data_IF_667999596180
#
_entry.id   IF_667999596180
#
_cell.length_a   1.000
_cell.length_b   1.000
_cell.length_c   1.000
_cell.angle_alpha   90.00
_cell.angle_beta   90.00
_cell.angle_gamma   90.00
#
_symmetry.space_group_name_H-M   'P 1'
#
loop_
_entity.id
_entity.type
_entity.pdbx_description
1 polymer ?
#
# COMPACT_ATOMS: atom_id res chain seq x y z
N UNK A 1 31.88 1.23 50.20
CA UNK A 1 30.66 1.31 48.59
C UNK A 1 29.18 2.08 48.40
N UNK A 2 29.09 2.95 47.96
CA UNK A 2 27.43 3.39 47.96
C UNK A 2 26.65 2.20 46.50
N UNK A 3 26.03 1.62 46.55
CA UNK A 3 25.66 0.64 45.68
C UNK A 3 24.59 1.87 45.40
N UNK A 4 24.99 2.40 43.87
CA UNK A 4 23.57 3.23 42.74
C UNK A 4 22.51 2.30 42.59
N UNK A 5 21.21 1.81 43.47
CA UNK A 5 19.91 1.03 42.47
C UNK A 5 19.79 2.43 41.23
N UNK A 6 20.22 2.41 40.04
CA UNK A 6 19.95 2.79 39.14
C UNK A 6 18.65 2.16 38.21
N UNK A 7 17.39 2.38 38.86
CA UNK A 7 16.13 1.64 38.15
C UNK A 7 16.25 2.39 36.79
N UNK A 8 16.16 1.45 36.08
CA UNK A 8 16.08 1.16 34.20
C UNK A 8 14.64 2.43 33.68
N UNK A 9 15.38 3.60 33.72
CA UNK A 9 13.97 4.45 33.31
C UNK A 9 13.08 3.52 31.63
N UNK A 10 12.27 3.57 32.29
CA UNK A 10 11.16 2.91 31.16
C UNK A 10 11.51 4.26 30.20
N UNK A 11 12.21 4.19 29.10
CA UNK A 11 11.60 4.94 27.79
C UNK A 11 10.45 5.07 27.89
N UNK A 12 9.72 6.54 28.09
CA UNK A 12 8.56 7.02 27.54
C UNK A 12 8.43 6.65 26.09
N UNK A 13 7.22 5.53 25.95
CA UNK A 13 6.87 5.16 23.87
C UNK A 13 6.48 6.66 24.21
N UNK A 14 7.00 7.54 23.08
CA UNK A 14 6.56 8.19 21.96
C UNK A 14 5.56 8.05 21.79
N UNK A 15 4.28 8.21 21.80
CA UNK A 15 3.53 8.47 21.06
C UNK A 15 3.14 9.37 19.57
N UNK A 16 3.29 8.63 19.10
CA UNK A 16 2.74 9.52 17.46
C UNK A 16 1.55 8.90 16.55
N UNK A 17 0.95 9.80 16.48
CA UNK A 17 -0.58 9.92 16.52
C UNK A 17 -0.74 9.29 14.62
N UNK A 18 -1.53 8.11 14.05
CA UNK A 18 -1.36 8.06 12.64
C UNK A 18 -2.82 8.44 12.84
N UNK A 19 -2.98 9.02 11.17
CA UNK A 19 -4.38 9.52 10.45
C UNK A 19 -5.08 8.02 10.22
N UNK A 20 -5.84 7.30 10.69
CA UNK A 20 -6.48 6.41 9.87
C UNK A 20 -8.06 7.10 9.51
N UNK A 21 -8.52 6.30 8.46
CA UNK A 21 -10.04 6.37 7.87
C UNK A 21 -11.04 5.93 8.99
N UNK A 22 -12.41 7.22 9.50
CA UNK A 22 -13.06 6.27 10.47
C UNK A 22 -13.59 4.94 10.01
N UNK A 23 -14.11 4.43 9.24
CA UNK A 23 -14.29 3.22 8.41
C UNK A 23 -13.72 2.00 8.96
N UNK A 24 -12.18 2.38 8.92
CA UNK A 24 -11.27 1.20 8.87
C UNK A 24 -11.26 1.34 10.65
N UNK A 25 -11.08 2.37 11.36
CA UNK A 25 -11.48 2.14 12.72
C UNK A 25 -12.51 1.34 13.06
N UNK A 26 -13.50 1.73 12.78
CA UNK A 26 -14.79 1.04 13.26
C UNK A 26 -14.48 -0.69 13.17
N UNK A 27 -14.18 -0.73 11.72
CA UNK A 27 -13.44 -2.34 11.34
C UNK A 27 -12.82 -2.70 12.06
N UNK A 28 -11.66 -2.04 12.74
CA UNK A 28 -10.52 -3.39 13.31
C UNK A 28 -11.40 -3.13 14.97
N UNK A 29 -12.05 -2.29 15.38
CA UNK A 29 -12.79 -2.21 16.78
C UNK A 29 -13.78 -3.43 17.00
N UNK A 30 -14.48 -2.88 15.83
CA UNK A 30 -15.37 -4.19 15.55
C UNK A 30 -14.54 -5.55 16.05
N UNK A 31 -13.41 -5.67 15.19
CA UNK A 31 -12.72 -7.16 15.07
C UNK A 31 -12.07 -7.41 16.30
N UNK A 32 -11.26 -6.75 17.08
CA UNK A 32 -11.17 -6.67 18.40
C UNK A 32 -11.85 -7.32 19.42
N UNK A 33 -13.29 -6.06 19.30
CA UNK A 33 -14.44 -6.89 19.94
C UNK A 33 -14.99 -8.34 19.44
N UNK A 34 -14.95 -8.94 18.76
CA UNK A 34 -15.34 -10.33 18.48
C UNK A 34 -13.67 -11.17 19.19
N UNK A 35 -12.88 -10.82 18.78
CA UNK A 35 -11.35 -11.92 19.09
C UNK A 35 -11.63 -11.54 21.23
N UNK A 36 -11.63 -10.60 21.56
CA UNK A 36 -11.20 -10.27 23.09
C UNK A 36 -12.68 -10.65 23.67
N UNK A 37 -13.66 -11.20 23.19
CA UNK A 37 -14.62 -11.67 23.76
C UNK A 37 -14.43 -13.11 24.94
N UNK A 38 -13.69 -13.75 24.31
CA UNK A 38 -13.25 -15.33 24.81
C UNK A 38 -11.92 -14.76 26.15
N UNK A 39 -13.15 -15.14 27.47
CA UNK A 39 -12.09 -14.58 28.20
C UNK A 39 -11.26 -15.71 29.18
N UNK A 40 -11.02 -16.68 28.46
CA UNK A 40 -9.19 -17.99 28.31
C UNK A 40 -8.72 -17.58 27.86
N UNK A 41 -8.12 -16.51 27.03
CA UNK A 41 -6.82 -15.78 26.09
C UNK A 41 -7.08 -14.52 26.94
N UNK A 42 -5.77 -13.65 26.91
CA UNK A 42 -5.39 -12.08 27.08
C UNK A 42 -5.52 -11.17 25.84
N UNK A 43 -6.23 -10.03 26.79
CA UNK A 43 -6.81 -9.54 25.55
C UNK A 43 -5.70 -8.56 24.34
N UNK A 44 -5.75 -8.86 23.09
CA UNK A 44 -5.38 -8.05 21.90
C UNK A 44 -5.31 -6.60 21.63
N UNK A 45 -4.41 -6.07 21.89
CA UNK A 45 -4.58 -4.41 21.90
C UNK A 45 -4.24 -4.47 20.17
N UNK A 46 -4.65 -2.86 19.77
CA UNK A 46 -4.00 -2.43 18.37
C UNK A 46 -3.08 -2.61 18.43
N UNK A 47 -1.96 -2.33 18.66
CA UNK A 47 -0.33 -2.09 18.91
C UNK A 47 0.03 -3.62 18.60
N UNK A 48 -0.35 -4.33 19.57
CA UNK A 48 0.35 -5.79 19.31
C UNK A 48 -0.43 -6.43 17.80
N UNK A 49 -1.51 -6.20 17.68
CA UNK A 49 -2.47 -6.39 15.83
C UNK A 49 -1.67 -6.17 14.87
N UNK A 50 -1.16 -4.81 15.02
CA UNK A 50 -0.56 -3.97 14.24
C UNK A 50 0.88 -4.66 13.86
N UNK A 51 1.71 -4.50 15.29
CA UNK A 51 3.05 -5.11 15.28
C UNK A 51 2.72 -6.25 14.49
N UNK A 52 2.21 -7.42 14.59
CA UNK A 52 2.41 -8.92 14.18
C UNK A 52 2.15 -8.74 12.46
N UNK A 53 1.28 -8.09 12.24
CA UNK A 53 1.30 -7.91 11.14
C UNK A 53 1.96 -7.29 9.84
N UNK A 54 2.76 -6.40 10.60
CA UNK A 54 4.29 -5.54 10.04
C UNK A 54 5.39 -6.44 10.19
N UNK A 55 5.24 -7.54 10.88
CA UNK A 55 6.23 -8.44 10.84
C UNK A 55 6.07 -9.66 10.31
N UNK A 56 4.67 -10.22 9.42
CA UNK A 56 4.51 -11.48 9.42
C UNK A 56 3.91 -10.77 7.51
N UNK A 57 3.68 -9.58 7.23
CA UNK A 57 3.17 -9.53 5.67
C UNK A 57 4.53 -9.60 4.69
N UNK A 58 3.96 -10.56 3.47
CA UNK A 58 5.52 -11.19 2.90
C UNK A 58 5.15 -9.76 1.75
N UNK A 59 6.33 -10.16 0.89
CA UNK A 59 6.63 -9.21 -0.29
C UNK A 59 5.11 -9.41 -1.17
N UNK A 60 4.14 -10.48 -1.55
CA UNK A 60 3.29 -10.69 -1.90
C UNK A 60 2.24 -10.06 -1.77
N UNK A 61 1.96 -10.26 -0.78
CA UNK A 61 0.70 -9.21 0.12
C UNK A 61 0.94 -7.77 -0.45
N UNK A 62 2.32 -7.23 -0.17
CA UNK A 62 2.22 -5.64 -0.41
C UNK A 62 2.53 -5.61 -2.02
N UNK A 63 2.39 -6.49 -2.85
CA UNK A 63 2.62 -6.51 -4.34
C UNK A 63 0.69 -6.25 -4.64
N UNK A 64 0.40 -7.37 -3.63
CA UNK A 64 -0.96 -7.06 -3.72
C UNK A 64 -1.76 -5.61 -3.81
N UNK A 65 -1.38 -4.90 -2.72
CA UNK A 65 -1.68 -3.55 -1.98
C UNK A 65 -1.32 -2.66 -3.31
N UNK A 66 0.17 -2.76 -3.74
CA UNK A 66 0.55 -1.66 -4.61
C UNK A 66 -0.45 -2.10 -5.84
N UNK A 67 -0.76 -3.12 -6.35
CA UNK A 67 -1.66 -3.50 -7.45
C UNK A 67 -2.61 -2.97 -7.60
N UNK A 68 -3.36 -2.58 -6.49
CA UNK A 68 -4.81 -2.49 -5.81
C UNK A 68 -4.69 -1.06 -5.58
N UNK A 69 -3.59 -0.29 -5.92
CA UNK A 69 -3.19 1.49 -5.64
C UNK A 69 -3.00 1.55 -6.82
N UNK A 70 -3.07 0.94 -8.26
CA UNK A 70 -2.37 1.75 -9.15
C UNK A 70 -3.67 2.52 -9.66
N UNK A 71 -2.65 3.54 -10.43
CA UNK A 71 -4.00 4.69 -11.34
C UNK A 71 -3.51 4.68 -12.43
N UNK A 72 -4.32 5.41 -13.33
CA UNK A 72 -4.14 5.57 -14.81
C UNK A 72 -3.04 6.78 -15.08
N UNK A 73 -2.62 7.53 -14.03
CA UNK A 73 -1.39 8.28 -13.97
C UNK A 73 -0.14 7.40 -13.19
N UNK A 74 -0.52 6.61 -12.09
CA UNK A 74 0.92 5.32 -12.46
C UNK A 74 1.28 5.17 -13.56
N UNK A 75 0.17 4.42 -14.12
CA UNK A 75 0.27 3.33 -15.67
C UNK A 75 0.67 4.40 -16.61
N UNK A 76 0.35 5.74 -17.50
CA UNK A 76 0.63 6.36 -18.10
C UNK A 76 2.03 6.53 -18.22
N UNK A 77 2.58 7.04 -16.92
CA UNK A 77 4.42 7.08 -16.31
C UNK A 77 5.14 6.33 -16.93
N UNK A 78 4.54 5.39 -15.94
CA UNK A 78 5.28 3.62 -16.83
C UNK A 78 5.33 2.86 -17.98
N UNK A 79 4.32 3.29 -19.09
CA UNK A 79 3.90 2.50 -20.15
C UNK A 79 4.78 3.84 -21.14
N UNK A 80 4.90 5.22 -20.69
CA UNK A 80 5.91 6.33 -21.45
C UNK A 80 7.20 5.72 -20.89
N UNK A 81 7.52 4.90 -19.87
CA UNK A 81 8.73 5.03 -19.58
C UNK A 81 9.16 3.56 -20.13
N UNK A 82 8.29 2.62 -20.29
CA UNK A 82 8.47 1.14 -21.01
C UNK A 82 8.31 1.54 -22.53
N UNK A 83 7.71 2.19 -23.24
CA UNK A 83 7.61 2.80 -24.87
C UNK A 83 9.08 3.22 -25.48
N UNK A 84 9.45 4.53 -24.01
CA UNK A 84 11.11 4.71 -24.63
C UNK A 84 12.04 4.01 -24.53
N UNK A 85 11.99 2.76 -23.77
CA UNK A 85 13.31 1.87 -23.54
C UNK A 85 12.99 1.02 -24.74
N UNK A 86 11.64 0.88 -25.52
CA UNK A 86 11.61 -0.41 -26.69
C UNK A 86 11.43 0.33 -27.91
N UNK A 87 11.12 1.77 -28.02
CA UNK A 87 10.57 2.76 -29.29
C UNK A 87 11.88 3.86 -29.83
N UNK A 88 12.21 4.22 -28.02
CA UNK A 88 13.20 5.62 -28.34
C UNK A 88 12.33 6.70 -27.98
N UNK A 89 13.03 7.72 -27.04
CA UNK A 89 12.50 8.65 -26.12
C UNK A 89 11.32 9.42 -27.34
N UNK A 90 10.46 9.73 -26.34
CA UNK A 90 9.36 10.52 -26.80
C UNK A 90 8.94 11.68 -25.94
N UNK A 91 8.62 12.77 -26.94
CA UNK A 91 8.35 14.01 -26.00
C UNK A 91 6.83 13.72 -24.61
N UNK A 92 6.77 14.66 -24.00
CA UNK A 92 5.22 14.94 -23.06
C UNK A 92 4.42 15.15 -24.88
N UNK A 93 4.40 15.93 -25.26
CA UNK A 93 3.08 16.49 -26.44
C UNK A 93 2.98 15.10 -27.50
N UNK A 94 3.95 15.12 -27.91
CA UNK A 94 3.55 13.37 -29.04
C UNK A 94 3.94 12.24 -27.93
N UNK A 95 3.86 11.90 -27.16
CA UNK A 95 3.41 10.90 -26.33
C UNK A 95 1.48 11.27 -26.05
N UNK A 96 1.28 12.17 -25.77
CA UNK A 96 -0.59 12.73 -25.55
C UNK A 96 -1.14 12.69 -26.99
N UNK A 97 -0.26 12.86 -28.39
CA UNK A 97 -0.72 12.57 -30.11
C UNK A 97 -0.93 11.45 -29.86
N UNK A 98 0.18 10.62 -29.46
CA UNK A 98 0.02 8.95 -30.23
C UNK A 98 -1.38 8.70 -29.20
N UNK A 99 -1.62 9.18 -27.90
CA UNK A 99 -2.67 8.75 -26.94
C UNK A 99 -3.77 8.84 -27.36
N UNK A 100 -4.13 10.05 -27.73
CA UNK A 100 -5.80 10.31 -28.64
C UNK A 100 -5.48 9.96 -30.02
N UNK A 101 -4.92 9.85 -30.73
CA UNK A 101 -4.79 9.45 -31.76
C UNK A 101 -5.31 7.76 -32.26
N UNK A 102 -5.21 7.25 -30.73
CA UNK A 102 -5.18 5.61 -30.71
C UNK A 102 -3.83 4.75 -31.12
N UNK A 103 -2.42 5.71 -31.56
CA UNK A 103 -1.88 4.45 -32.23
C UNK A 103 -0.95 3.80 -31.17
N UNK A 104 -1.56 4.53 -29.64
CA UNK A 104 -0.95 3.32 -28.71
C UNK A 104 -1.85 2.12 -28.09
N UNK A 105 -3.03 1.98 -28.29
CA UNK A 105 -3.83 1.23 -28.08
C UNK A 105 -3.35 -0.21 -28.09
N UNK A 106 -2.66 -1.02 -29.28
CA UNK A 106 -2.32 -2.29 -28.89
C UNK A 106 -1.21 -2.10 -28.13
N UNK A 107 -0.87 -1.07 -27.79
CA UNK A 107 0.51 -1.00 -26.74
C UNK A 107 0.16 -1.40 -25.62
N UNK A 108 -0.37 -0.71 -25.52
CA UNK A 108 -1.32 -0.07 -24.28
C UNK A 108 -2.06 -1.70 -23.58
N UNK A 109 -3.16 -2.29 -24.86
CA UNK A 109 -3.71 -3.50 -24.31
C UNK A 109 -2.50 -4.95 -24.10
N UNK A 110 -1.45 -4.14 -24.39
CA UNK A 110 -0.50 -5.74 -24.58
C UNK A 110 0.08 -5.53 -23.38
N UNK A 111 0.27 -4.16 -22.51
CA UNK A 111 1.32 -3.83 -21.25
C UNK A 111 0.92 -3.57 -20.26
N UNK A 112 -0.62 -3.05 -20.32
CA UNK A 112 -1.47 -1.97 -19.17
C UNK A 112 -1.58 -3.42 -17.55
N UNK A 113 -1.08 -3.00 -16.75
CA UNK A 113 -1.63 -3.52 -15.76
C UNK A 113 -3.11 -3.62 -15.29
N UNK A 114 -3.68 -2.27 -15.82
CA UNK A 114 -4.89 -2.39 -15.70
C UNK A 114 -6.22 -2.82 -16.85
N UNK A 115 -6.97 -3.56 -16.23
CA UNK A 115 -7.75 -4.34 -17.38
C UNK A 115 -8.00 -3.10 -18.11
N UNK A 116 -8.23 -3.29 -19.57
CA UNK A 116 -9.00 -2.57 -20.50
C UNK A 116 -9.62 -3.03 -21.30
N UNK A 117 -10.75 -3.61 -20.85
CA UNK A 117 -11.95 -4.15 -21.39
C UNK A 117 -12.39 -2.68 -22.53
N UNK A 118 -11.93 -3.04 -23.57
CA UNK A 118 -12.54 -2.49 -25.36
C UNK A 118 -14.08 -4.06 -25.43
N UNK A 119 -14.92 -4.09 -24.38
CA UNK A 119 -15.94 -4.68 -25.39
C UNK A 119 -16.77 -3.58 -26.58
N UNK A 120 -16.07 -4.24 -27.78
CA UNK A 120 -16.03 -3.59 -29.11
C UNK A 120 -17.62 -4.04 -29.46
#
# INVERSE_FOLDING_TARGET
MKTNTGNPKKKNDEYSSIRVKGSTKSNVNKFLEKINKAEDCGKITFDSLVSYFLENTSQEDIEVLQKGAITWAHEDKRLKRLWEKKKGKVTETKWKEMLYLGHLREFISKHSRLETTYTS
#
